data_IF_261150092378
#
_entry.id   IF_261150092378
#
_cell.length_a   1.000
_cell.length_b   1.000
_cell.length_c   1.000
_cell.angle_alpha   90.00
_cell.angle_beta   90.00
_cell.angle_gamma   90.00
#
_symmetry.space_group_name_H-M   'P 1'
#
loop_
_entity.id
_entity.type
_entity.pdbx_description
1 polymer ?
#
# COMPACT_ATOMS: atom_id res chain seq x y z
N UNK A 1 10.41 13.25 -1.84
CA UNK A 1 10.12 11.87 -2.00
C UNK A 1 9.18 11.85 -3.16
N UNK A 2 9.00 10.34 -3.74
CA UNK A 2 8.30 9.71 -5.07
C UNK A 2 6.67 9.28 -4.69
N UNK A 3 5.72 9.39 -5.08
CA UNK A 3 4.13 9.25 -4.59
C UNK A 3 3.38 9.12 -5.51
N UNK A 4 3.04 8.00 -5.70
CA UNK A 4 2.14 7.62 -7.34
C UNK A 4 0.84 8.23 -7.05
N UNK A 5 0.15 7.78 -5.74
CA UNK A 5 -1.00 8.28 -5.60
C UNK A 5 -1.23 7.77 -4.25
N UNK A 6 -2.57 9.02 -3.58
CA UNK A 6 -2.94 9.11 -2.56
C UNK A 6 -4.34 8.86 -2.58
N UNK A 7 -5.12 8.15 -2.19
CA UNK A 7 -6.21 7.64 -2.20
C UNK A 7 -7.28 7.03 -0.55
N UNK A 8 -8.70 7.47 -0.29
CA UNK A 8 -9.28 8.25 0.74
C UNK A 8 -10.88 7.61 -0.19
N UNK A 9 -11.58 7.15 0.80
CA UNK A 9 -11.30 5.66 2.46
C UNK A 9 -10.90 4.66 1.48
N UNK A 10 -9.81 4.33 1.98
CA UNK A 10 -8.67 2.34 1.77
C UNK A 10 -9.27 1.84 2.69
N UNK A 11 -10.23 0.67 2.02
CA UNK A 11 -11.00 0.20 3.52
C UNK A 11 -10.21 -1.62 3.43
N UNK A 12 -9.65 -1.69 2.23
CA UNK A 12 -9.27 -3.59 1.91
C UNK A 12 -7.54 -3.48 2.06
N UNK A 13 -6.64 -2.28 2.66
CA UNK A 13 -5.57 -2.33 3.08
C UNK A 13 -5.10 -2.01 4.26
N UNK A 14 -6.02 -2.99 5.22
CA UNK A 14 -5.91 -2.83 6.52
C UNK A 14 -7.62 -2.42 6.97
N UNK A 15 -7.52 -2.30 8.86
CA UNK A 15 -9.16 -2.14 9.63
C UNK A 15 -9.28 -0.70 8.91
N UNK A 16 -10.41 -0.18 9.27
CA UNK A 16 -11.31 1.03 9.08
C UNK A 16 -11.04 2.04 7.53
N UNK A 17 -11.42 3.03 7.30
CA UNK A 17 -11.31 4.35 6.61
C UNK A 17 -9.69 4.79 6.64
N UNK A 18 -8.64 4.13 5.74
CA UNK A 18 -7.11 4.50 5.86
C UNK A 18 -6.69 5.49 4.61
N UNK A 19 -6.32 6.19 4.67
CA UNK A 19 -5.21 6.82 3.67
C UNK A 19 -4.60 5.86 3.62
N UNK A 20 -4.23 5.70 1.78
CA UNK A 20 -3.44 4.73 1.36
C UNK A 20 -2.78 5.67 0.58
N UNK A 21 -1.36 5.74 1.08
CA UNK A 21 -0.16 5.97 -0.05
C UNK A 21 0.13 5.45 -0.85
N UNK A 22 0.95 5.40 -1.92
CA UNK A 22 1.70 4.21 -2.89
C UNK A 22 3.10 5.25 -2.92
N UNK A 23 4.04 5.05 -2.70
CA UNK A 23 4.94 5.18 -3.04
C UNK A 23 5.48 4.61 -3.80
N UNK A 24 6.73 5.35 -5.05
CA UNK A 24 7.54 4.86 -5.98
C UNK A 24 8.93 4.79 -5.67
N UNK A 25 9.46 3.59 -6.25
CA UNK A 25 10.71 2.91 -6.66
C UNK A 25 10.74 1.51 -6.04
N UNK A 26 10.96 0.46 -6.45
CA UNK A 26 11.17 -0.66 -5.83
C UNK A 26 12.35 -1.35 -6.37
N UNK A 27 13.46 -2.22 -5.85
CA UNK A 27 14.51 -2.80 -6.72
C UNK A 27 13.95 -4.62 -6.69
N UNK A 28 13.19 -4.53 -6.00
CA UNK A 28 12.68 -5.98 -5.68
C UNK A 28 12.53 -6.57 -7.31
N UNK A 29 11.43 -5.77 -8.22
CA UNK A 29 10.91 -6.13 -9.21
C UNK A 29 10.43 -7.88 -9.13
N UNK A 30 9.64 -8.04 -8.23
CA UNK A 30 8.97 -9.07 -7.85
C UNK A 30 7.97 -9.52 -9.26
N UNK A 31 7.59 -10.74 -9.60
CA UNK A 31 7.14 -11.64 -10.74
C UNK A 31 5.63 -11.73 -10.17
N UNK A 32 4.55 -11.35 -10.85
CA UNK A 32 3.29 -11.10 -10.64
C UNK A 32 3.11 -9.94 -9.50
N UNK A 33 4.09 -8.61 -9.53
CA UNK A 33 3.91 -7.63 -8.81
C UNK A 33 3.00 -7.16 -9.12
N UNK A 34 2.06 -6.10 -8.09
CA UNK A 34 0.72 -5.51 -8.38
C UNK A 34 0.74 -4.25 -9.34
N UNK A 35 2.05 -4.01 -9.18
CA UNK A 35 2.32 -2.52 -9.06
C UNK A 35 3.87 -2.03 -9.90
N UNK A 36 4.04 -2.81 -10.91
CA UNK A 36 5.05 -2.70 -11.48
C UNK A 36 5.17 -1.51 -12.60
N UNK A 37 4.52 -0.99 -11.90
CA UNK A 37 4.44 0.50 -12.93
C UNK A 37 5.13 1.46 -11.66
N UNK A 38 5.50 0.86 -10.46
CA UNK A 38 5.92 1.80 -9.35
C UNK A 38 7.27 1.59 -9.34
N UNK A 39 7.58 0.53 -10.06
CA UNK A 39 9.41 0.08 -9.45
C UNK A 39 10.39 1.36 -9.68
N UNK A 40 10.08 2.00 -10.83
CA UNK A 40 10.94 3.08 -11.00
C UNK A 40 10.25 4.42 -10.64
N UNK A 41 11.19 5.38 -10.15
CA UNK A 41 10.86 6.34 -9.66
C UNK A 41 10.94 7.72 -11.25
N UNK A 42 9.76 8.40 -11.27
CA UNK A 42 9.37 9.14 -12.23
C UNK A 42 9.26 10.67 -11.48
N UNK A 43 9.73 11.67 -12.45
CA UNK A 43 10.03 13.22 -12.05
C UNK A 43 8.53 13.74 -11.57
N UNK A 44 6.97 13.42 -12.36
CA UNK A 44 5.78 13.24 -12.39
C UNK A 44 5.39 12.76 -11.20
N UNK A 45 5.80 12.19 -10.67
CA UNK A 45 5.51 11.37 -8.84
C UNK A 45 6.20 12.22 -7.67
N UNK A 46 7.42 13.29 -8.00
CA UNK A 46 8.12 14.54 -7.38
C UNK A 46 7.08 14.81 -6.38
N UNK A 47 7.15 14.86 -5.15
CA UNK A 47 6.42 15.22 -4.23
C UNK A 47 6.83 16.14 -3.22
N UNK A 48 6.72 17.20 -2.55
CA UNK A 48 7.30 17.70 -1.41
C UNK A 48 6.31 17.01 -0.03
N UNK A 49 7.11 16.90 0.90
CA UNK A 49 6.57 16.44 2.04
C UNK A 49 4.76 17.95 2.44
N UNK A 50 5.22 19.04 1.99
CA UNK A 50 4.61 20.45 1.73
C UNK A 50 3.52 20.26 1.17
N UNK A 51 3.64 20.04 0.15
CA UNK A 51 2.72 19.52 -0.59
C UNK A 51 1.94 18.25 -0.47
N UNK A 52 2.24 17.41 0.20
CA UNK A 52 1.57 15.96 0.50
C UNK A 52 0.80 16.80 1.29
N UNK A 53 0.99 17.06 2.47
CA UNK A 53 0.46 17.84 3.48
C UNK A 53 -0.70 18.35 3.45
N UNK A 54 -0.77 19.37 2.37
CA UNK A 54 -1.94 20.28 1.53
C UNK A 54 -3.38 19.29 1.69
N UNK A 55 -2.53 18.03 0.93
CA UNK A 55 -3.17 16.64 0.07
C UNK A 55 -3.83 16.17 1.23
N UNK A 56 -3.05 15.42 2.66
CA UNK A 56 -3.35 14.92 3.80
C UNK A 56 -4.25 15.25 4.63
N UNK A 57 -3.84 16.69 5.31
CA UNK A 57 -4.44 17.58 6.01
C UNK A 57 -6.06 17.77 6.22
N UNK A 58 -6.21 18.09 4.96
CA UNK A 58 -7.81 18.26 4.59
C UNK A 58 -8.60 16.89 4.82
N UNK A 59 -8.22 15.61 4.50
CA UNK A 59 -8.66 15.03 4.76
C UNK A 59 -8.92 15.00 6.25
N UNK A 60 -7.90 14.85 7.18
CA UNK A 60 -7.79 14.51 8.60
C UNK A 60 -9.03 15.47 9.41
N UNK A 61 -8.92 17.03 8.75
CA UNK A 61 -10.00 17.54 9.16
C UNK A 61 -11.30 17.40 9.15
N UNK A 62 -11.72 16.81 7.77
CA UNK A 62 -12.94 16.70 7.07
C UNK A 62 -13.13 15.44 7.28
N UNK A 63 -12.74 14.19 7.71
CA UNK A 63 -13.39 12.95 7.80
C UNK A 63 -12.49 12.18 9.20
N UNK A 64 -13.72 11.14 9.43
CA UNK A 64 -13.10 10.39 9.98
C UNK A 64 -11.79 9.54 9.79
N UNK A 65 -10.83 9.63 9.93
CA UNK A 65 -9.35 8.90 9.38
C UNK A 65 -9.09 7.98 10.80
N UNK A 66 -9.12 6.46 9.96
CA UNK A 66 -8.78 5.40 11.51
C UNK A 66 -7.14 5.57 11.26
N UNK A 67 -6.43 5.63 10.25
CA UNK A 67 -5.18 4.72 9.80
C UNK A 67 -4.93 5.31 8.48
N UNK A 68 -3.48 5.05 8.21
CA UNK A 68 -2.92 5.05 7.34
C UNK A 68 -1.86 3.97 7.14
N UNK A 69 -1.81 3.77 5.37
CA UNK A 69 -1.21 2.45 4.99
C UNK A 69 -0.36 3.24 3.78
N UNK A 70 0.65 3.13 4.02
CA UNK A 70 2.00 2.93 2.97
C UNK A 70 2.41 1.86 2.29
N UNK A 71 2.35 2.23 1.01
CA UNK A 71 2.24 0.48 0.02
C UNK A 71 2.96 1.28 -1.24
N UNK A 72 2.80 0.65 -2.19
CA UNK A 72 2.93 1.19 -3.83
C UNK A 72 4.40 0.14 -4.31
N UNK A 73 5.48 0.87 -4.39
CA UNK A 73 6.69 0.16 -4.70
C UNK A 73 7.41 -0.35 -3.33
N UNK A 74 8.28 0.21 -2.59
CA UNK A 74 8.46 -0.15 -1.74
C UNK A 74 9.35 1.15 -0.71
N UNK A 75 8.10 1.58 0.52
CA UNK A 75 8.52 2.63 1.09
C UNK A 75 9.72 2.47 1.53
N UNK A 76 10.72 1.51 1.99
CA UNK A 76 11.97 1.51 2.42
C UNK A 76 13.19 2.07 1.39
N UNK A 77 12.68 1.85 0.13
CA UNK A 77 13.83 2.06 -1.37
C UNK A 77 13.86 3.65 -1.01
N UNK A 78 13.58 4.97 -0.36
CA UNK A 78 13.43 5.85 0.05
C UNK A 78 13.02 6.15 1.07
N UNK A 79 13.77 5.49 2.18
CA UNK A 79 14.04 5.52 3.69
C UNK A 79 14.18 6.86 4.23
N UNK A 80 15.06 7.82 3.57
CA UNK A 80 15.20 9.42 4.44
C UNK A 80 13.82 9.93 4.14
N UNK A 81 13.35 9.83 2.79
CA UNK A 81 11.75 10.49 2.70
C UNK A 81 10.81 10.32 3.34
N UNK A 82 10.84 8.75 3.33
CA UNK A 82 9.64 8.24 4.23
C UNK A 82 10.33 8.21 5.91
N UNK A 83 11.05 8.62 6.56
CA UNK A 83 11.21 9.07 7.88
C UNK A 83 10.93 10.70 8.52
N UNK A 84 10.65 11.37 7.30
CA UNK A 84 10.11 12.45 7.62
C UNK A 84 8.62 12.52 6.98
N UNK A 85 8.10 11.74 6.01
CA UNK A 85 6.45 11.57 6.03
C UNK A 85 6.10 10.40 7.36
N UNK A 86 6.75 9.78 8.15
CA UNK A 86 6.38 8.94 9.12
C UNK A 86 6.44 9.92 10.36
N UNK A 87 7.25 10.88 10.52
CA UNK A 87 6.92 11.88 11.44
C UNK A 87 6.16 12.66 11.30
N UNK A 88 5.55 13.35 10.51
CA UNK A 88 4.72 14.38 9.77
C UNK A 88 3.07 13.26 10.31
N UNK A 89 2.82 12.23 9.96
CA UNK A 89 2.14 11.28 10.31
C UNK A 89 1.67 10.95 11.51
N UNK A 90 2.60 10.48 12.05
CA UNK A 90 2.35 9.78 13.89
C UNK A 90 1.69 11.10 14.64
N UNK A 91 2.10 12.24 14.02
CA UNK A 91 1.14 13.38 15.18
C UNK A 91 -0.24 12.96 14.62
N UNK A 92 -0.60 13.07 13.16
CA UNK A 92 -1.96 12.55 12.99
C UNK A 92 -2.67 11.34 13.48
N UNK A 93 -2.22 10.26 13.42
CA UNK A 93 -2.29 9.14 13.52
C UNK A 93 -1.65 8.04 13.97
N UNK A 94 -2.19 7.03 14.93
CA UNK A 94 -0.51 6.05 15.39
C UNK A 94 -0.59 4.45 14.92
N UNK A 95 -1.93 4.45 13.61
CA UNK A 95 -1.98 3.51 13.52
C UNK A 95 -1.52 3.49 11.65
N UNK A 96 -0.20 3.33 11.97
CA UNK A 96 0.47 3.69 10.30
C UNK A 96 0.78 2.26 10.22
N UNK A 97 0.28 1.84 8.70
CA UNK A 97 0.89 -0.18 8.15
C UNK A 97 1.59 -0.03 6.99
N UNK A 98 2.56 -0.61 6.97
CA UNK A 98 3.72 -0.49 5.92
C UNK A 98 4.19 -1.34 5.57
N UNK A 99 3.54 -1.74 4.11
CA UNK A 99 3.77 -2.91 3.26
C UNK A 99 5.61 -2.80 3.08
N UNK A 100 6.48 -3.67 2.85
CA UNK A 100 7.56 -3.72 2.58
C UNK A 100 7.78 -4.72 1.87
N UNK A 101 8.74 -5.25 0.84
CA UNK A 101 9.53 -6.22 0.70
C UNK A 101 11.06 -6.63 1.40
N UNK A 102 11.24 -6.11 1.85
CA UNK A 102 12.60 -5.77 2.68
C UNK A 102 11.82 -6.60 4.07
N UNK A 103 12.44 -7.66 4.86
CA UNK A 103 12.46 -8.28 5.73
C UNK A 103 12.83 -7.72 7.22
N UNK A 104 11.77 -7.99 8.21
CA UNK A 104 11.30 -6.93 9.56
C UNK A 104 13.13 -6.72 10.09
N UNK A 105 14.14 -7.80 9.84
CA UNK A 105 15.08 -7.98 10.60
C UNK A 105 16.33 -7.13 9.54
N UNK A 106 16.17 -7.05 8.95
CA UNK A 106 16.78 -5.85 7.29
C UNK A 106 16.37 -4.78 7.82
N UNK A 107 15.36 -4.14 7.99
CA UNK A 107 14.94 -2.74 8.40
C UNK A 107 15.23 -2.59 9.42
N UNK A 108 14.82 -3.36 10.74
CA UNK A 108 15.45 -3.22 12.17
C UNK A 108 16.90 -2.42 12.28
N UNK A 109 18.04 -3.27 11.50
CA UNK A 109 19.21 -3.37 11.28
C UNK A 109 19.69 -1.78 11.01
N UNK A 110 18.83 -1.15 9.77
CA UNK A 110 19.69 -0.61 8.70
C UNK A 110 18.15 1.25 9.26
N UNK A 111 17.35 0.74 9.84
CA UNK A 111 16.19 2.27 9.83
C UNK A 111 15.16 1.86 11.20
N UNK A 112 16.48 1.22 12.13
CA UNK A 112 15.60 1.44 13.44
C UNK A 112 14.45 2.65 13.93
N UNK A 113 15.58 3.74 13.40
CA UNK A 113 15.00 4.86 14.37
C UNK A 113 13.50 5.43 13.19
N UNK A 114 13.09 4.36 12.43
CA UNK A 114 11.85 4.91 11.47
C UNK A 114 10.58 3.61 12.20
N UNK A 115 10.92 2.84 12.86
CA UNK A 115 10.22 1.77 13.63
C UNK A 115 9.48 2.35 14.71
N UNK A 116 9.57 3.19 15.68
CA UNK A 116 9.19 4.31 16.30
C UNK A 116 7.67 4.50 15.80
N UNK A 117 7.57 4.96 14.71
CA UNK A 117 6.45 5.57 14.13
C UNK A 117 5.37 4.70 13.35
N UNK A 118 5.70 3.39 13.60
CA UNK A 118 4.97 2.31 12.24
C UNK A 118 4.54 1.43 13.72
N UNK A 119 3.29 1.27 13.31
CA UNK A 119 2.48 0.57 14.14
C UNK A 119 2.59 -1.46 13.72
N UNK A 120 2.37 -1.14 12.31
CA UNK A 120 2.23 -2.57 11.91
C UNK A 120 3.19 -2.98 10.46
N UNK A 121 3.52 -3.65 10.24
CA UNK A 121 4.50 -3.82 8.98
C UNK A 121 3.98 -5.05 8.37
N UNK A 122 3.85 -5.22 7.42
CA UNK A 122 3.92 -6.31 6.41
C UNK A 122 5.14 -6.58 5.58
N UNK A 123 5.78 -7.83 5.97
CA UNK A 123 7.50 -7.54 5.70
C UNK A 123 7.41 -9.00 4.57
N UNK A 124 8.43 -8.90 3.90
CA UNK A 124 9.61 -9.65 3.05
C UNK A 124 8.43 -9.41 1.49
N UNK A 125 9.57 -10.35 0.56
CA UNK A 125 9.45 -10.04 -0.96
C UNK A 125 7.73 -10.67 -1.36
N UNK A 126 7.21 -10.53 -1.88
CA UNK A 126 5.82 -10.84 -2.96
C UNK A 126 6.21 -12.25 -3.44
N UNK A 127 5.95 -13.04 -3.48
CA UNK A 127 6.02 -14.63 -4.44
C UNK A 127 5.31 -15.12 -4.74
N UNK A 128 4.22 -14.96 -6.13
CA UNK A 128 2.86 -15.12 -6.68
C UNK A 128 2.68 -16.62 -6.26
N UNK A 129 2.95 -17.92 -6.44
CA UNK A 129 2.71 -19.06 -6.07
C UNK A 129 2.27 -19.39 -4.46
N UNK A 130 2.78 -18.30 -3.65
CA UNK A 130 2.38 -18.13 -2.20
C UNK A 130 1.05 -17.67 -2.11
N UNK A 131 0.46 -16.80 -3.00
CA UNK A 131 -0.74 -15.73 -3.20
C UNK A 131 -1.50 -16.65 -3.39
N UNK A 132 -2.51 -16.93 -2.20
CA UNK A 132 -3.88 -17.73 -2.15
C UNK A 132 -4.76 -16.77 -1.32
N UNK A 133 -4.75 -15.54 -1.63
CA UNK A 133 -6.00 -14.57 -1.48
C UNK A 133 -5.70 -15.10 0.13
N UNK A 134 -4.96 -14.15 0.73
CA UNK A 134 -4.89 -13.93 2.73
C UNK A 134 -5.00 -12.54 3.03
N UNK A 135 -5.73 -12.60 3.87
CA UNK A 135 -5.73 -10.65 3.83
C UNK A 135 -4.63 -10.16 4.08
N UNK A 136 -4.58 -9.21 3.81
CA UNK A 136 -3.65 -8.45 4.26
C UNK A 136 -2.02 -8.87 3.67
N UNK A 137 -1.65 -9.76 3.22
CA UNK A 137 -0.53 -10.35 2.64
C UNK A 137 -0.99 -10.75 1.24
N UNK A 138 0.58 -10.40 0.27
CA UNK A 138 0.31 -10.36 -0.44
C UNK A 138 0.98 -11.94 -1.36
N UNK A 139 1.42 -12.40 0.01
CA UNK A 139 2.11 -14.06 -0.27
C UNK A 139 2.02 -14.16 1.11
N UNK A 140 2.41 -15.86 1.11
CA UNK A 140 2.22 -16.43 2.73
C UNK A 140 3.61 -16.48 3.48
N UNK A 141 3.99 -16.58 2.46
CA UNK A 141 6.06 -16.01 3.46
C UNK A 141 6.03 -14.55 3.79
N UNK A 142 5.15 -13.33 3.81
CA UNK A 142 5.20 -12.22 4.11
C UNK A 142 4.51 -12.36 6.00
N UNK A 143 5.08 -11.65 6.78
CA UNK A 143 4.45 -11.60 7.80
C UNK A 143 4.28 -10.27 8.19
N UNK A 144 2.79 -10.42 9.14
CA UNK A 144 2.51 -9.16 9.99
C UNK A 144 2.88 -9.24 10.98
N UNK A 145 3.84 -8.31 11.53
CA UNK A 145 3.84 -7.82 12.64
C UNK A 145 3.89 -6.89 13.18
N UNK A 146 3.76 -6.60 14.85
CA UNK A 146 2.71 -5.68 15.61
C UNK A 146 3.73 -5.13 16.00
N UNK A 147 4.25 -4.05 15.97
CA UNK A 147 5.21 -3.01 16.95
C UNK A 147 4.65 -2.00 17.75
N UNK A 148 3.23 -2.17 17.42
CA UNK A 148 2.56 -1.52 18.45
C UNK A 148 1.04 -2.57 18.71
N UNK A 149 1.55 -3.04 19.91
CA UNK A 149 0.44 -4.12 20.46
C UNK A 149 -0.99 -3.90 20.45
N UNK A 150 -1.18 -2.48 20.63
CA UNK A 150 -2.40 -1.86 20.94
C UNK A 150 -3.54 -2.57 20.04
N UNK A 151 -2.83 -2.12 18.31
CA UNK A 151 -3.55 -2.39 17.63
C UNK A 151 -3.69 -4.36 17.01
N UNK A 152 -3.36 -5.33 17.57
CA UNK A 152 -3.65 -6.44 17.44
C UNK A 152 -4.92 -6.93 17.29
N UNK A 153 -5.54 -6.82 18.49
CA UNK A 153 -7.34 -7.24 18.03
C UNK A 153 -7.89 -6.92 16.92
N UNK A 154 -8.16 -5.43 17.02
CA UNK A 154 -8.28 -4.61 15.51
C UNK A 154 -7.56 -5.31 14.07
N UNK A 155 -6.79 -5.26 13.72
CA UNK A 155 -5.86 -6.39 13.02
C UNK A 155 -6.47 -7.88 12.91
N UNK A 156 -6.72 -8.60 13.95
CA UNK A 156 -7.41 -9.86 14.01
C UNK A 156 -9.03 -9.65 13.46
N UNK A 157 -9.72 -9.16 13.99
CA UNK A 157 -11.00 -8.52 13.31
C UNK A 157 -10.95 -8.46 12.34
N UNK A 158 -10.21 -7.79 11.12
CA UNK A 158 -10.44 -7.29 10.10
C UNK A 158 -9.64 -8.91 9.48
N UNK A 159 -8.91 -9.30 9.97
CA UNK A 159 -8.14 -10.48 9.17
C UNK A 159 -9.69 -11.64 9.01
N UNK A 160 -10.34 -11.84 10.27
CA UNK A 160 -11.10 -12.68 10.23
C UNK A 160 -12.05 -12.79 9.83
N UNK A 161 -12.47 -10.96 8.71
CA UNK A 161 -13.35 -10.98 7.70
C UNK A 161 -13.53 -12.04 6.54
N UNK A 162 -12.65 -12.49 6.33
CA UNK A 162 -12.17 -13.81 5.16
C UNK A 162 -11.06 -13.21 4.17
N UNK A 163 -11.32 -13.51 3.05
CA UNK A 163 -10.10 -13.53 1.91
C UNK A 163 -9.88 -12.02 1.58
N UNK A 164 -8.76 -11.74 1.47
CA UNK A 164 -8.41 -10.41 0.92
C UNK A 164 -9.47 -9.48 -0.50
N UNK A 165 -9.89 -8.34 0.06
CA UNK A 165 -10.99 -7.96 -0.99
C UNK A 165 -10.36 -7.36 -2.09
N UNK A 166 -11.13 -6.62 -2.82
CA UNK A 166 -10.90 -5.68 -4.14
C UNK A 166 -11.84 -4.64 -3.87
N UNK A 167 -11.21 -3.06 -4.10
CA UNK A 167 -11.83 -1.90 -4.04
C UNK A 167 -11.71 -0.88 -4.88
N UNK A 168 -12.72 -0.42 -5.78
CA UNK A 168 -12.32 0.08 -6.78
C UNK A 168 -12.62 1.10 -6.65
N UNK A 169 -12.14 2.74 -7.49
CA UNK A 169 -11.44 4.25 -6.78
C UNK A 169 -12.28 4.32 -8.87
N UNK A 170 -13.22 5.27 -9.06
CA UNK A 170 -13.50 5.86 -9.78
C UNK A 170 -12.79 6.99 -9.98
N UNK A 171 -12.25 6.86 -11.45
CA UNK A 171 -11.08 8.39 -11.43
C UNK A 171 -11.76 9.34 -13.36
N UNK A 172 -11.56 10.41 -13.32
CA UNK A 172 -12.12 10.65 -14.81
C UNK A 172 -11.55 10.14 -15.68
N UNK A 173 -10.47 9.47 -15.54
CA UNK A 173 -9.62 8.40 -16.91
C UNK A 173 -9.75 7.07 -16.50
N UNK A 174 -10.17 6.64 -15.50
CA UNK A 174 -10.64 5.29 -15.51
C UNK A 174 -10.88 5.27 -14.11
N UNK A 175 -10.65 3.30 -13.76
CA UNK A 175 -10.57 2.97 -12.38
C UNK A 175 -9.82 2.27 -12.03
N UNK A 176 -9.09 2.58 -11.02
CA UNK A 176 -7.92 2.24 -9.92
C UNK A 176 -8.58 1.38 -8.92
N UNK A 177 -8.08 0.06 -9.46
CA UNK A 177 -8.34 -1.45 -7.99
C UNK A 177 -7.74 -1.70 -7.32
N UNK A 178 -7.75 -1.18 -6.01
CA UNK A 178 -6.68 -1.08 -4.90
C UNK A 178 -7.20 -2.61 -4.16
N UNK A 179 -6.56 -3.07 -3.47
CA UNK A 179 -6.32 -4.59 -3.05
C UNK A 179 -4.98 -5.48 -2.99
N UNK A 180 -5.32 -6.54 -2.71
CA UNK A 180 -4.12 -7.70 -3.37
C UNK A 180 -5.11 -8.54 -4.19
N UNK A 181 -4.29 -8.68 -5.33
CA UNK A 181 -5.44 -8.97 -6.57
C UNK A 181 -4.48 -10.84 -6.60
N UNK A 182 -5.27 -11.54 -6.76
CA UNK A 182 -5.16 -13.29 -6.86
C UNK A 182 -4.20 -13.07 -8.30
N UNK A 183 -3.41 -14.13 -8.43
CA UNK A 183 -2.32 -14.46 -9.55
C UNK A 183 -3.55 -14.98 -11.35
N UNK A 184 -3.15 -13.95 -11.47
CA UNK A 184 -3.85 -13.92 -13.24
C UNK A 184 -4.87 -12.89 -12.86
N UNK A 185 -5.38 -12.35 -12.03
CA UNK A 185 -6.30 -11.68 -12.18
C UNK A 185 -6.50 -10.47 -13.68
N UNK A 186 -5.38 -9.39 -13.52
CA UNK A 186 -5.16 -8.69 -14.80
C UNK A 186 -5.62 -9.73 -16.26
N UNK A 187 -5.39 -11.08 -16.17
CA UNK A 187 -5.91 -11.89 -18.02
C UNK A 187 -7.03 -12.37 -17.79
N UNK A 188 -7.80 -12.56 -16.04
CA UNK A 188 -9.06 -12.78 -16.20
C UNK A 188 -10.04 -11.43 -16.24
N UNK A 189 -9.43 -10.30 -15.93
CA UNK A 189 -10.23 -9.08 -16.29
C UNK A 189 -10.27 -8.80 -17.76
N UNK A 190 -8.91 -8.76 -18.61
CA UNK A 190 -9.11 -8.32 -19.99
C UNK A 190 -9.95 -9.36 -20.45
N UNK A 191 -9.83 -10.39 -20.61
CA UNK A 191 -10.77 -11.84 -20.90
C UNK A 191 -12.10 -11.39 -20.63
N UNK A 192 -12.08 -11.03 -19.25
CA UNK A 192 -13.83 -10.67 -18.84
C UNK A 192 -14.75 -9.18 -20.11
N UNK A 193 -13.72 -8.24 -20.40
CA UNK A 193 -13.62 -7.53 -20.88
C UNK A 193 -14.03 -7.61 -22.36
N UNK A 194 -13.30 -8.13 -22.78
CA UNK A 194 -13.26 -8.60 -24.75
C UNK A 194 -14.84 -9.50 -24.78
N UNK A 195 -14.82 -10.19 -23.49
CA UNK A 195 -16.31 -10.74 -23.42
C UNK A 195 -17.46 -10.28 -23.66
N UNK A 196 -17.28 -8.99 -22.76
CA UNK A 196 -18.38 -7.95 -22.89
C UNK A 196 -18.03 -6.72 -24.64
N UNK A 197 -17.77 -6.98 -25.27
CA UNK A 197 -17.33 -5.78 -26.04
C UNK A 197 -16.47 -4.51 -26.00
N UNK A 198 -15.84 -4.81 -25.09
CA UNK A 198 -14.67 -4.00 -24.28
C UNK A 198 -13.31 -4.20 -25.12
N UNK A 199 -12.65 -3.22 -25.86
CA UNK A 199 -11.62 -2.98 -26.20
C UNK A 199 -10.43 -2.51 -25.68
N UNK A 200 -9.29 -3.07 -25.28
CA UNK A 200 -8.28 -2.51 -24.97
C UNK A 200 -7.80 -0.86 -25.52
N UNK A 201 -7.82 0.34 -24.78
CA UNK A 201 -6.93 1.83 -25.39
C UNK A 201 -5.65 1.04 -25.85
N UNK A 202 -4.77 1.50 -26.87
CA UNK A 202 -3.41 1.42 -27.01
C UNK A 202 -3.47 2.87 -26.14
N UNK A 203 -2.68 3.05 -24.68
CA UNK A 203 -2.21 4.39 -25.05
C UNK A 203 -0.97 4.30 -25.45
N UNK A 204 -0.86 5.25 -26.74
CA UNK A 204 0.16 5.38 -27.04
C UNK A 204 1.40 6.22 -26.19
#
# INVERSE_FOLDING_TARGET
MYIARLLFPVKVLGPGNRIGIWMSGCGHKCAGCSNPELWEQREQQRVTLENLKKMVDPIFENYEVDGVTLTGGDPFFQAGDLEELLAYLSVKTRDILVYTGYEFEQIRQRHSNLLQYISVIVDGKYIEELNHGTALRGSDNQKIIFLDESYRERYAAYLEQGPGRIQNFAMPDGIVSVGIHLPGYEKKLKQKAKEKGLEEMQNG
#
